data_IF_323861694448
#
_entry.id   IF_323861694448
#
_cell.length_a   1.000
_cell.length_b   1.000
_cell.length_c   1.000
_cell.angle_alpha   90.00
_cell.angle_beta   90.00
_cell.angle_gamma   90.00
#
_symmetry.space_group_name_H-M   'P 1'
#
loop_
_entity.id
_entity.type
_entity.pdbx_description
1 polymer ?
#
# COMPACT_ATOMS: atom_id res chain seq x y z
N UNK A 1 -16.09 18.58 19.70
CA UNK A 1 -16.65 17.83 18.45
C UNK A 1 -15.32 17.41 17.56
N UNK A 2 -14.18 18.21 17.42
CA UNK A 2 -13.16 17.35 16.66
C UNK A 2 -12.59 16.42 17.72
N UNK A 3 -12.32 16.46 18.44
CA UNK A 3 -11.46 15.02 19.53
C UNK A 3 -12.57 14.04 19.53
N UNK A 4 -13.85 13.84 19.18
CA UNK A 4 -14.67 12.68 19.02
C UNK A 4 -14.76 12.52 17.18
N UNK A 5 -14.96 13.23 16.32
CA UNK A 5 -14.47 12.99 15.12
C UNK A 5 -12.89 12.03 14.90
N UNK A 6 -12.11 12.56 15.31
CA UNK A 6 -10.56 12.13 15.57
C UNK A 6 -10.74 10.77 15.70
N UNK A 7 -11.42 10.78 17.28
CA UNK A 7 -11.22 9.21 18.04
C UNK A 7 -12.18 8.15 16.69
N UNK A 8 -13.14 8.35 16.07
CA UNK A 8 -14.10 7.84 15.22
C UNK A 8 -13.15 7.29 13.86
N UNK A 9 -12.58 8.73 13.37
CA UNK A 9 -11.43 8.05 11.95
C UNK A 9 -10.55 7.26 12.72
N UNK A 10 -9.52 7.62 13.55
CA UNK A 10 -8.76 6.19 14.35
C UNK A 10 -9.16 4.98 14.22
N UNK A 11 -10.77 4.54 14.93
CA UNK A 11 -10.74 3.63 14.78
C UNK A 11 -11.37 2.86 14.02
N UNK A 12 -12.07 3.43 13.37
CA UNK A 12 -12.34 3.28 11.20
C UNK A 12 -11.24 2.97 10.53
N UNK A 13 -9.96 3.57 10.44
CA UNK A 13 -8.91 3.50 9.49
C UNK A 13 -7.72 3.30 9.89
N UNK A 14 -7.47 3.09 11.64
CA UNK A 14 -6.03 2.72 11.59
C UNK A 14 -5.48 1.47 11.08
N UNK A 15 -6.71 0.28 10.88
CA UNK A 15 -6.30 -0.63 10.44
C UNK A 15 -6.41 -0.68 9.25
N UNK A 16 -6.87 -0.16 8.21
CA UNK A 16 -6.77 -0.27 6.82
C UNK A 16 -5.38 0.03 6.30
N UNK A 17 -5.47 1.59 6.70
CA UNK A 17 -4.19 2.16 6.54
C UNK A 17 -2.97 1.31 7.01
N UNK A 18 -2.72 1.04 8.14
CA UNK A 18 -1.74 0.03 8.86
C UNK A 18 -1.84 -0.93 7.51
N UNK A 19 -2.68 -1.91 6.89
CA UNK A 19 -2.61 -2.33 5.68
C UNK A 19 -2.19 -2.01 4.48
N UNK A 20 -2.50 -1.14 4.25
CA UNK A 20 -1.71 -0.50 3.00
C UNK A 20 -0.77 0.02 3.25
N UNK A 21 -0.08 0.50 4.42
CA UNK A 21 1.30 0.83 4.65
C UNK A 21 2.41 -0.40 4.61
N UNK A 22 1.54 -1.42 5.29
CA UNK A 22 2.78 -2.38 5.45
C UNK A 22 2.69 -3.05 3.99
N UNK A 23 1.66 -3.38 3.12
CA UNK A 23 1.50 -3.82 1.70
C UNK A 23 2.89 -3.06 0.80
N UNK A 24 2.39 -1.73 1.12
CA UNK A 24 3.87 -0.77 0.36
C UNK A 24 4.92 -1.06 0.76
N UNK A 25 5.38 -0.95 2.36
CA UNK A 25 6.96 -0.50 2.91
C UNK A 25 7.33 -1.97 3.12
N UNK A 26 6.50 -2.94 3.21
CA UNK A 26 7.06 -4.55 3.35
C UNK A 26 7.74 -4.27 4.80
N UNK A 27 7.90 -3.28 5.71
CA UNK A 27 8.30 -3.39 6.80
C UNK A 27 7.30 -2.87 8.11
N UNK A 28 7.17 -3.75 9.13
CA UNK A 28 6.32 -3.05 9.93
C UNK A 28 6.73 -2.14 10.67
N UNK A 29 7.94 -2.01 10.91
CA UNK A 29 7.95 -0.38 11.99
C UNK A 29 7.81 0.51 10.61
N UNK A 30 8.31 0.36 9.78
CA UNK A 30 7.91 1.32 8.61
C UNK A 30 6.62 2.17 8.26
N UNK A 31 6.01 1.01 8.37
CA UNK A 31 4.26 1.13 8.49
C UNK A 31 3.38 1.76 9.84
N UNK A 32 4.33 1.43 11.00
CA UNK A 32 3.71 2.34 11.73
C UNK A 32 4.13 3.26 12.28
N UNK A 33 5.49 3.72 11.81
CA UNK A 33 5.64 5.11 11.84
C UNK A 33 5.40 6.06 11.16
N UNK A 34 5.18 5.90 9.62
CA UNK A 34 4.32 6.21 9.10
C UNK A 34 3.04 6.34 9.02
N UNK A 35 2.19 5.39 9.64
CA UNK A 35 1.04 5.40 10.58
C UNK A 35 0.48 6.15 11.26
N UNK A 36 1.49 6.70 12.51
CA UNK A 36 1.63 7.23 13.65
C UNK A 36 1.76 8.91 12.69
N UNK A 37 2.44 8.95 11.82
CA UNK A 37 2.82 10.58 11.13
C UNK A 37 1.61 11.24 10.62
N UNK A 38 0.96 9.51 9.53
CA UNK A 38 -0.18 9.94 9.49
C UNK A 38 -1.70 10.85 9.96
N UNK A 39 -1.96 10.12 11.24
CA UNK A 39 -2.55 10.41 12.43
C UNK A 39 -2.00 11.77 12.77
N UNK A 40 -1.40 12.02 13.28
CA UNK A 40 -0.45 13.03 13.60
C UNK A 40 -0.95 14.01 13.13
N UNK A 41 -0.37 14.17 11.78
CA UNK A 41 -0.90 15.13 10.71
C UNK A 41 -2.52 15.32 10.50
N UNK A 42 -3.86 14.52 10.66
CA UNK A 42 -4.86 14.61 10.84
C UNK A 42 -5.46 15.35 11.91
N UNK A 43 -4.79 15.05 13.11
CA UNK A 43 -4.63 15.42 14.48
C UNK A 43 -4.53 17.41 14.42
N UNK A 44 -3.31 17.35 13.10
CA UNK A 44 -3.24 19.61 13.40
C UNK A 44 -3.78 19.88 12.35
N UNK A 45 -3.96 19.27 11.02
CA UNK A 45 -4.16 19.77 9.56
C UNK A 45 -5.65 19.62 9.15
N UNK A 46 -6.62 18.27 9.19
CA UNK A 46 -7.82 17.91 9.69
C UNK A 46 -8.90 18.74 9.65
N UNK A 47 -9.00 19.21 8.05
CA UNK A 47 -10.23 20.21 8.13
C UNK A 47 -11.39 19.86 7.44
N UNK A 48 -11.85 18.21 7.81
CA UNK A 48 -12.83 17.89 7.22
C UNK A 48 -14.05 18.19 7.40
N UNK A 49 -15.13 18.53 6.98
CA UNK A 49 -16.70 18.27 7.18
C UNK A 49 -17.28 17.27 7.35
N UNK A 50 -17.18 15.79 6.65
CA UNK A 50 -17.56 15.06 6.68
C UNK A 50 -16.36 13.88 6.94
N UNK A 51 -16.68 12.41 7.24
CA UNK A 51 -15.88 11.32 7.54
C UNK A 51 -15.39 10.72 5.55
N UNK A 52 -16.02 10.88 5.13
CA UNK A 52 -15.86 10.22 3.34
C UNK A 52 -14.61 11.26 2.96
N UNK A 53 -14.88 12.08 3.10
CA UNK A 53 -13.32 12.99 2.58
C UNK A 53 -12.33 12.82 3.19
N UNK A 54 -12.34 12.57 4.82
CA UNK A 54 -11.41 11.72 5.93
C UNK A 54 -10.62 11.11 5.21
N UNK A 55 -11.06 9.82 4.69
CA UNK A 55 -10.80 8.45 4.05
C UNK A 55 -10.29 8.69 2.84
N UNK A 56 -10.32 9.41 1.71
CA UNK A 56 -9.31 9.94 0.72
C UNK A 56 -8.14 10.77 1.23
N UNK A 57 -8.15 11.98 2.65
CA UNK A 57 -7.17 12.61 2.36
C UNK A 57 -6.16 11.65 3.51
N UNK A 58 -6.74 11.34 4.45
CA UNK A 58 -5.90 9.98 4.98
C UNK A 58 -5.06 9.26 4.37
N UNK A 59 -5.29 8.59 3.24
CA UNK A 59 -5.10 7.91 2.43
C UNK A 59 -3.74 8.64 1.40
N UNK A 60 -4.16 9.41 1.12
CA UNK A 60 -3.50 10.91 0.52
C UNK A 60 -2.33 10.59 1.07
N UNK A 61 -2.58 11.19 2.26
CA UNK A 61 -1.37 11.74 3.10
C UNK A 61 -0.35 10.60 3.71
N UNK A 62 -0.76 9.28 3.97
CA UNK A 62 -0.04 7.65 4.07
C UNK A 62 0.42 7.75 2.71
N UNK A 63 0.48 8.21 1.26
CA UNK A 63 1.10 7.68 0.34
C UNK A 63 2.08 8.45 0.12
N UNK A 64 1.92 9.62 0.79
CA UNK A 64 2.93 10.87 0.74
C UNK A 64 3.82 10.70 0.99
N UNK A 65 3.69 10.33 2.56
CA UNK A 65 4.86 9.85 2.95
C UNK A 65 5.43 8.66 2.87
N UNK A 66 4.98 8.02 2.35
CA UNK A 66 5.49 6.65 2.22
C UNK A 66 6.32 7.16 1.08
N UNK A 67 6.08 7.79 0.09
CA UNK A 67 6.73 8.02 -1.22
C UNK A 67 8.27 8.79 -1.06
N UNK A 68 7.78 9.88 0.34
CA UNK A 68 8.73 10.71 0.30
C UNK A 68 9.65 9.64 1.32
N UNK A 69 9.47 8.90 2.43
CA UNK A 69 10.48 7.70 2.81
C UNK A 69 11.22 7.02 2.09
N UNK A 70 10.75 6.52 1.18
CA UNK A 70 11.44 5.71 0.01
C UNK A 70 12.25 6.13 -0.65
N UNK A 71 12.13 8.08 -1.14
CA UNK A 71 12.30 8.65 -1.91
C UNK A 71 14.02 8.77 -1.05
N UNK A 72 13.98 9.63 0.51
CA UNK A 72 15.15 9.64 1.20
C UNK A 72 15.78 8.31 1.41
N UNK A 73 15.10 6.94 1.82
CA UNK A 73 16.16 6.28 2.08
C UNK A 73 17.06 5.78 0.61
N UNK A 74 16.64 6.20 -1.13
CA UNK A 74 17.00 6.14 -1.88
C UNK A 74 18.23 6.41 -2.17
N UNK A 75 17.92 7.89 -1.60
CA UNK A 75 19.04 9.26 -1.70
C UNK A 75 20.42 8.95 -0.38
N UNK A 76 19.71 8.16 0.74
CA UNK A 76 20.71 8.07 1.55
C UNK A 76 21.43 6.47 1.03
N UNK A 77 20.98 5.72 0.64
CA UNK A 77 21.38 4.44 0.17
C UNK A 77 22.48 4.80 -1.11
N UNK A 78 21.84 5.83 -1.71
CA UNK A 78 23.05 6.71 -3.11
C UNK A 78 23.90 7.11 -2.71
N UNK A 79 24.18 7.80 -1.72
CA UNK A 79 25.22 8.32 -0.73
C UNK A 79 26.24 6.97 0.05
N UNK A 80 25.14 5.65 0.78
CA UNK A 80 25.68 4.53 1.44
C UNK A 80 26.55 3.62 0.51
N UNK A 81 26.40 3.34 -1.03
CA UNK A 81 26.95 2.74 -2.26
C UNK A 81 28.24 3.12 -2.70
N UNK A 82 28.30 4.47 -2.44
CA UNK A 82 30.16 4.94 -1.94
C UNK A 82 30.87 4.22 -1.12
N UNK A 83 29.95 2.78 0.03
CA UNK A 83 30.46 2.47 0.93
C UNK A 83 29.68 1.16 1.49
N UNK A 84 29.73 0.07 0.60
CA UNK A 84 29.84 -1.17 1.31
C UNK A 84 28.01 -1.28 1.18
N UNK A 85 28.04 -2.55 0.33
CA UNK A 85 26.59 -3.52 0.40
C UNK A 85 26.49 -4.40 1.83
N UNK A 86 25.54 -4.54 2.39
CA UNK A 86 24.80 -6.01 3.24
C UNK A 86 23.37 -6.00 3.05
N UNK A 87 22.65 -6.97 2.98
CA UNK A 87 21.38 -7.11 2.80
C UNK A 87 20.24 -7.13 4.16
N UNK A 88 19.58 -7.44 4.60
CA UNK A 88 18.74 -8.10 4.87
C UNK A 88 17.38 -8.52 4.53
N UNK A 89 16.56 -9.47 4.49
CA UNK A 89 15.37 -10.47 4.48
C UNK A 89 15.01 -10.66 5.66
N UNK A 90 13.66 -10.35 5.52
CA UNK A 90 12.82 -10.44 6.85
C UNK A 90 11.95 -11.55 6.67
N UNK A 91 12.04 -12.51 7.22
CA UNK A 91 11.34 -13.91 6.80
C UNK A 91 10.08 -13.66 7.72
N UNK A 92 8.95 -14.78 7.13
CA UNK A 92 7.44 -14.67 8.04
C UNK A 92 7.28 -16.30 8.76
N UNK A 93 6.91 -15.94 9.56
CA UNK A 93 6.23 -17.41 10.37
C UNK A 93 4.69 -17.48 10.61
N UNK A 94 4.13 -18.72 10.49
CA UNK A 94 2.78 -18.86 11.37
C UNK A 94 1.94 -19.79 10.65
N UNK A 95 1.94 -21.30 10.52
CA UNK A 95 0.54 -22.06 10.91
C UNK A 95 -0.36 -22.50 10.02
N UNK A 96 -0.75 -23.93 10.10
CA UNK A 96 -0.86 -24.93 8.95
C UNK A 96 -2.05 -24.99 8.21
N UNK A 97 -1.91 -25.67 6.84
CA UNK A 97 -2.32 -26.95 5.97
C UNK A 97 -3.87 -26.14 4.97
N UNK A 98 -5.13 -26.04 6.23
CA UNK A 98 -6.06 -25.11 5.40
C UNK A 98 -5.67 -23.65 5.53
N UNK A 99 -5.09 -22.98 6.67
CA UNK A 99 -4.66 -21.77 6.17
C UNK A 99 -3.24 -21.63 5.06
N UNK A 100 -2.52 -22.52 5.06
CA UNK A 100 -1.73 -22.70 3.99
C UNK A 100 -2.32 -22.55 2.28
N UNK A 101 -3.21 -22.80 1.86
CA UNK A 101 -4.03 -22.54 -0.06
C UNK A 101 -4.26 -21.14 0.58
N UNK A 102 -4.56 -20.13 1.57
CA UNK A 102 -5.12 -18.91 1.58
C UNK A 102 -3.70 -18.40 1.70
N UNK A 103 -3.48 -18.35 2.77
CA UNK A 103 -1.84 -17.97 2.66
C UNK A 103 -1.06 -17.93 1.28
N UNK A 104 -0.83 -18.49 0.89
CA UNK A 104 -0.36 -19.10 -0.42
C UNK A 104 -0.38 -17.85 -1.76
N UNK A 105 -1.86 -18.20 -1.34
CA UNK A 105 -2.68 -17.17 -2.80
C UNK A 105 -2.74 -15.93 -2.20
N UNK A 106 -2.43 -15.52 -0.94
CA UNK A 106 -2.23 -14.16 -0.21
C UNK A 106 -0.94 -13.68 -0.44
N UNK A 107 0.14 -14.30 -0.24
CA UNK A 107 1.61 -14.49 -0.88
C UNK A 107 1.96 -14.32 -2.12
N UNK A 108 1.20 -14.91 -3.26
CA UNK A 108 0.94 -14.89 -4.19
C UNK A 108 0.41 -13.31 -4.72
N UNK A 109 -0.93 -12.75 -4.63
CA UNK A 109 -1.38 -11.54 -4.63
C UNK A 109 -0.19 -10.35 -4.52
N UNK A 110 0.40 -10.42 -2.99
CA UNK A 110 0.89 -9.75 -2.63
C UNK A 110 2.78 -9.44 -3.64
N UNK A 111 3.27 -10.41 -3.75
CA UNK A 111 4.03 -10.83 -4.66
C UNK A 111 4.14 -10.01 -6.41
N UNK A 112 2.77 -10.24 -6.77
CA UNK A 112 2.21 -9.04 -7.82
C UNK A 112 2.24 -8.16 -8.25
N UNK A 113 1.77 -7.52 -6.64
CA UNK A 113 1.61 -6.24 -6.38
C UNK A 113 3.34 -5.20 -6.02
N UNK A 114 3.98 -6.35 -5.68
CA UNK A 114 5.27 -5.48 -5.11
C UNK A 114 5.83 -5.57 -6.94
N UNK A 115 5.78 -6.26 -7.55
CA UNK A 115 6.42 -6.62 -9.26
C UNK A 115 5.81 -5.33 -9.87
N UNK A 116 4.83 -4.14 -9.45
CA UNK A 116 4.21 -3.58 -10.15
C UNK A 116 4.79 -2.06 -9.55
N UNK A 117 4.44 -0.55 -10.46
CA UNK A 117 5.46 0.49 -10.24
C UNK A 117 4.03 1.01 -8.95
N UNK A 118 4.76 1.83 -8.04
CA UNK A 118 4.11 2.20 -6.99
C UNK A 118 3.04 2.82 -6.96
N UNK A 119 2.90 3.40 -8.14
CA UNK A 119 0.99 4.38 -8.69
C UNK A 119 0.18 3.44 -8.97
N UNK A 120 0.60 1.85 -9.11
CA UNK A 120 -0.21 0.97 -10.17
C UNK A 120 -0.72 0.20 -8.99
N UNK A 121 0.55 -0.20 -7.69
CA UNK A 121 0.52 -0.92 -6.70
C UNK A 121 -0.74 -0.33 -6.17
N UNK A 122 -0.52 1.22 -5.63
CA UNK A 122 -1.53 1.42 -4.74
C UNK A 122 -3.18 2.00 -5.47
N UNK A 123 -3.47 2.02 -6.92
CA UNK A 123 -4.66 2.22 -7.45
C UNK A 123 -5.58 0.90 -7.30
N UNK A 124 -4.39 -0.23 -7.45
CA UNK A 124 -4.87 -1.81 -7.33
C UNK A 124 -5.15 -2.29 -5.89
N UNK A 125 -4.73 -1.73 -5.27
CA UNK A 125 -4.83 -1.59 -3.68
C UNK A 125 -6.12 -1.13 -3.03
N UNK A 126 -5.96 0.06 -3.42
CA UNK A 126 -6.93 0.76 -3.00
C UNK A 126 -8.32 0.60 -3.16
N UNK A 127 -8.35 0.50 -4.70
CA UNK A 127 -9.61 -0.28 -5.36
C UNK A 127 -10.21 -1.77 -5.07
N UNK A 128 -9.21 -3.04 -5.28
CA UNK A 128 -9.80 -3.90 -5.30
C UNK A 128 -9.92 -4.52 -3.71
N UNK A 129 -8.85 -4.09 -2.38
CA UNK A 129 -9.28 -4.45 -1.33
C UNK A 129 -9.37 -3.53 -0.75
N UNK A 130 -9.44 -2.26 -0.24
CA UNK A 130 -9.99 -0.84 0.49
C UNK A 130 -11.38 -0.67 -0.52
N UNK A 131 -11.87 -1.55 -1.61
CA UNK A 131 -13.20 -0.91 -2.22
C UNK A 131 -13.16 0.85 -2.08
N UNK A 132 -12.12 1.32 -2.64
CA UNK A 132 -11.91 2.84 -2.95
C UNK A 132 -12.87 3.18 -3.91
N UNK A 133 -14.26 4.05 -4.32
CA UNK A 133 -14.65 4.43 -5.19
C UNK A 133 -13.88 5.00 -6.53
N UNK A 134 -14.41 5.43 -7.21
CA UNK A 134 -13.29 6.29 -8.63
C UNK A 134 -13.19 8.19 -8.08
N UNK A 135 -13.96 8.54 -7.30
CA UNK A 135 -14.30 9.29 -6.93
C UNK A 135 -12.89 9.72 -5.75
N UNK A 136 -12.96 8.37 -5.03
CA UNK A 136 -12.38 8.90 -3.54
C UNK A 136 -10.88 8.53 -4.02
N UNK A 137 -10.60 7.52 -4.86
CA UNK A 137 -9.14 7.24 -6.07
C UNK A 137 -8.52 8.69 -6.38
N UNK A 138 -9.58 9.32 -7.32
CA UNK A 138 -9.24 10.44 -8.10
C UNK A 138 -8.70 11.17 -6.83
N UNK A 139 -9.23 11.83 -5.34
CA UNK A 139 -9.22 12.55 -4.14
C UNK A 139 -7.72 11.77 -3.21
N UNK A 140 -7.26 10.80 -3.53
CA UNK A 140 -6.77 9.99 -2.41
C UNK A 140 -5.07 10.53 -3.24
N UNK A 141 -5.26 10.32 -4.61
CA UNK A 141 -4.06 9.80 -5.43
C UNK A 141 -3.97 11.17 -6.21
N UNK A 142 -4.44 12.74 -6.63
CA UNK A 142 -3.77 13.70 -7.04
C UNK A 142 -4.25 13.21 -8.31
N UNK A 143 -5.89 12.70 -8.86
CA UNK A 143 -5.81 12.33 -10.33
C UNK A 143 -7.79 13.06 -10.72
N UNK A 144 -7.64 13.09 -12.04
CA UNK A 144 -9.03 13.09 -12.50
C UNK A 144 -9.64 11.17 -12.72
N UNK A 145 -10.57 11.48 -12.18
CA UNK A 145 -11.67 10.09 -12.59
C UNK A 145 -11.50 9.56 -13.77
N UNK A 146 -11.15 10.06 -14.84
CA UNK A 146 -10.75 9.66 -16.62
C UNK A 146 -9.21 9.16 -16.10
N UNK A 147 -8.15 10.10 -15.46
CA UNK A 147 -6.87 8.89 -15.47
C UNK A 147 -7.07 8.24 -14.08
N UNK A 148 -7.61 8.45 -13.30
CA UNK A 148 -7.88 6.51 -12.37
C UNK A 148 -8.57 5.72 -13.34
N UNK A 149 -9.37 5.83 -14.27
CA UNK A 149 -9.76 4.60 -15.11
C UNK A 149 -8.70 4.16 -15.95
N UNK A 150 -8.34 4.89 -17.03
CA UNK A 150 -6.95 4.50 -17.61
C UNK A 150 -5.49 3.93 -17.11
N UNK A 151 -5.50 4.54 -15.47
CA UNK A 151 -4.40 3.53 -14.76
C UNK A 151 -4.73 2.13 -14.18
N UNK A 152 -6.27 2.12 -13.62
CA UNK A 152 -6.66 1.33 -12.92
C UNK A 152 -6.43 0.18 -14.41
N UNK A 153 -7.14 0.48 -15.28
CA UNK A 153 -7.43 -0.52 -16.37
C UNK A 153 -6.03 -1.01 -16.69
N UNK A 154 -4.64 -0.36 -17.14
CA UNK A 154 -3.47 -0.33 -17.06
C UNK A 154 -2.88 -1.49 -16.17
N UNK A 155 -2.76 -1.45 -15.15
CA UNK A 155 -2.36 -1.70 -13.71
C UNK A 155 -3.00 -3.16 -13.57
N UNK A 156 -4.22 -3.29 -14.03
CA UNK A 156 -5.34 -4.81 -13.82
C UNK A 156 -4.25 -5.75 -14.79
N UNK A 157 -3.95 -4.75 -16.32
CA UNK A 157 -3.79 -5.45 -17.84
C UNK A 157 -2.28 -6.36 -17.19
N UNK A 158 -1.39 -5.07 -15.98
CA UNK A 158 0.12 -5.61 -15.69
C UNK A 158 -0.10 -6.96 -14.47
N UNK A 159 -1.16 -6.76 -13.86
CA UNK A 159 -1.21 -7.58 -12.76
C UNK A 159 -2.08 -8.96 -13.29
N UNK A 160 -2.64 -9.11 -13.97
CA UNK A 160 -2.76 -10.48 -15.31
C UNK A 160 -1.58 -10.91 -15.97
N UNK A 161 -0.73 -10.15 -16.47
CA UNK A 161 0.70 -10.61 -17.06
C UNK A 161 1.57 -11.36 -16.04
N UNK A 162 1.95 -10.53 -15.22
CA UNK A 162 2.56 -11.17 -13.92
C UNK A 162 2.61 -12.34 -12.96
N UNK A 163 0.86 -12.09 -12.71
CA UNK A 163 0.04 -13.33 -12.76
C UNK A 163 0.61 -14.62 -13.09
N UNK A 164 0.28 -14.80 -14.82
CA UNK A 164 0.15 -15.75 -15.86
C UNK A 164 2.00 -16.49 -15.54
N UNK A 165 2.79 -15.12 -15.76
CA UNK A 165 4.14 -15.87 -15.68
C UNK A 165 4.93 -16.63 -14.15
N UNK A 166 3.97 -16.18 -13.12
CA UNK A 166 4.46 -16.89 -11.52
C UNK A 166 3.31 -17.96 -11.57
N UNK A 167 2.56 -17.88 -11.88
CA UNK A 167 1.95 -19.63 -12.16
C UNK A 167 2.41 -20.37 -13.54
N UNK A 168 2.96 -19.84 -14.78
CA UNK A 168 3.68 -20.67 -15.41
C UNK A 168 4.85 -20.91 -14.90
N UNK A 169 5.69 -20.26 -14.05
CA UNK A 169 6.96 -20.77 -13.63
C UNK A 169 7.12 -22.22 -12.74
N UNK A 170 5.29 -21.83 -11.51
CA UNK A 170 5.73 -22.95 -11.17
C UNK A 170 5.06 -24.42 -11.51
N UNK A 171 4.51 -24.61 -13.03
CA UNK A 171 4.49 -25.71 -13.73
C UNK A 171 5.63 -26.20 -14.15
N UNK A 172 6.38 -25.70 -14.19
CA UNK A 172 7.79 -26.48 -14.85
C UNK A 172 8.85 -27.01 -13.52
N UNK A 173 8.61 -26.50 -11.95
CA UNK A 173 9.24 -27.20 -11.21
C UNK A 173 8.54 -28.54 -10.86
N UNK A 174 7.62 -28.74 -10.94
CA UNK A 174 6.77 -30.00 -10.65
C UNK A 174 7.20 -31.29 -11.86
N UNK A 175 7.81 -30.68 -12.60
CA UNK A 175 8.23 -32.02 -13.79
C UNK A 175 9.92 -32.38 -13.54
#
# INVERSE_FOLDING_TARGET
>A
LKKYIFSELFEQYQQPLFSYLLQMSRNKQVAEELLQETFYRAMISLKVKNIVQAKAWLFKVARNLYIDSTRKLKSEQRMMDRVQMELTTVSNIGNPEAALEQKSRQEHIEQILEMLPERMQTIIYLREIQAFTYKELAAAMDLTESQVKVILHRARAKFRYYDQILEGGNRNEER
#
